data_IF_856326865220
#
_entry.id   IF_856326865220
#
_cell.length_a   1.000
_cell.length_b   1.000
_cell.length_c   1.000
_cell.angle_alpha   90.00
_cell.angle_beta   90.00
_cell.angle_gamma   90.00
#
_symmetry.space_group_name_H-M   'P 1'
#
loop_
_entity.id
_entity.type
_entity.pdbx_description
1 polymer ?
#
# COMPACT_ATOMS: atom_id res chain seq x y z
N UNK A 1 1.68 7.88 -9.09
CA UNK A 1 2.31 7.20 -8.02
C UNK A 1 0.96 6.52 -7.22
N UNK A 2 0.46 7.28 -6.59
CA UNK A 2 -1.31 6.77 -6.29
C UNK A 2 -1.99 6.15 -6.94
N UNK A 3 -2.44 6.33 -8.68
CA UNK A 3 -2.81 5.54 -9.13
C UNK A 3 -2.10 4.28 -9.42
N UNK A 4 -0.83 3.77 -9.53
CA UNK A 4 -0.31 2.95 -8.81
C UNK A 4 -0.48 1.88 -7.66
N UNK A 5 -0.35 2.54 -6.89
CA UNK A 5 -0.79 2.07 -5.28
C UNK A 5 -2.14 1.61 -5.49
N UNK A 6 -3.48 2.46 -6.27
CA UNK A 6 -4.80 1.80 -6.81
C UNK A 6 -5.05 0.63 -6.82
N UNK A 7 -4.21 0.36 -7.74
CA UNK A 7 -4.02 -1.52 -8.72
C UNK A 7 -3.70 -2.38 -7.81
N UNK A 8 -2.93 -2.12 -7.17
CA UNK A 8 -2.43 -2.87 -6.20
C UNK A 8 -3.10 -3.00 -4.95
N UNK A 9 -3.23 -2.32 -4.04
CA UNK A 9 -4.70 -2.49 -3.34
C UNK A 9 -6.08 -3.17 -3.71
N UNK A 10 -6.43 -3.03 -4.80
CA UNK A 10 -7.65 -3.95 -5.56
C UNK A 10 -7.24 -4.98 -5.87
N UNK A 11 -6.16 -5.19 -6.58
CA UNK A 11 -5.86 -6.94 -6.47
C UNK A 11 -5.43 -7.60 -5.38
N UNK A 12 -4.79 -6.68 -4.21
CA UNK A 12 -4.55 -7.43 -3.13
C UNK A 12 -6.19 -7.35 -2.10
N UNK A 13 -6.78 -6.64 -3.00
CA UNK A 13 -8.56 -7.08 -1.95
C UNK A 13 -8.63 -6.24 -0.77
N UNK A 14 -7.42 -5.24 -0.57
CA UNK A 14 -7.10 -4.92 0.76
C UNK A 14 -8.21 -3.67 1.00
N UNK A 15 -8.97 -3.58 1.91
CA UNK A 15 -9.86 -2.42 2.29
C UNK A 15 -9.15 -1.26 3.11
N UNK A 16 -10.07 -0.10 2.22
CA UNK A 16 -9.11 1.05 2.73
C UNK A 16 -8.74 1.53 4.31
N UNK A 17 -9.51 0.68 5.20
CA UNK A 17 -9.07 0.65 6.67
C UNK A 17 -8.00 0.02 6.86
N UNK A 18 -7.64 -1.17 6.27
CA UNK A 18 -6.38 -2.07 6.14
C UNK A 18 -5.13 -1.34 5.72
N UNK A 19 -5.51 -0.25 4.66
CA UNK A 19 -4.67 0.27 3.90
C UNK A 19 -4.35 1.53 4.90
N UNK A 20 -5.36 2.35 5.71
CA UNK A 20 -5.08 3.18 6.56
C UNK A 20 -4.58 3.08 8.02
N UNK A 21 -4.55 1.73 8.41
CA UNK A 21 -4.39 1.28 9.71
C UNK A 21 -2.27 0.88 8.86
N UNK A 22 -2.71 0.30 7.97
CA UNK A 22 -0.89 0.09 7.52
C UNK A 22 -0.36 1.98 7.47
N UNK A 23 -0.42 2.58 6.87
CA UNK A 23 0.02 3.93 6.67
C UNK A 23 0.33 4.30 8.20
N UNK A 24 -0.86 4.15 9.22
CA UNK A 24 -0.83 4.90 10.26
C UNK A 24 0.31 4.08 11.27
N UNK A 25 0.18 2.91 11.18
CA UNK A 25 1.69 2.30 12.01
C UNK A 25 3.07 2.33 11.06
N UNK A 26 3.19 2.12 9.59
CA UNK A 26 4.43 2.61 9.19
C UNK A 26 4.87 3.79 8.99
N UNK A 27 3.78 4.95 8.56
CA UNK A 27 4.53 6.15 8.08
C UNK A 27 3.60 7.20 9.18
N UNK A 28 3.03 7.13 10.11
CA UNK A 28 2.35 7.76 10.89
C UNK A 28 1.16 8.82 9.94
N UNK A 29 0.56 8.38 9.35
CA UNK A 29 -0.17 9.15 8.05
C UNK A 29 -1.34 8.23 8.04
N UNK A 30 -2.61 9.46 7.68
CA UNK A 30 -3.66 8.60 7.73
C UNK A 30 -3.96 8.57 6.16
N UNK A 31 -3.54 9.23 5.19
CA UNK A 31 -3.49 9.01 3.94
C UNK A 31 -2.49 9.28 2.91
N UNK A 32 -2.62 8.31 1.91
CA UNK A 32 -1.67 8.33 0.62
C UNK A 32 -1.17 9.50 0.37
N UNK A 33 -2.05 10.08 0.02
CA UNK A 33 -1.52 11.83 -0.07
C UNK A 33 -0.91 12.16 0.74
N UNK A 34 -0.64 11.74 1.92
CA UNK A 34 0.17 12.80 2.75
C UNK A 34 1.73 12.16 2.86
N UNK A 35 1.89 11.07 2.06
CA UNK A 35 3.03 10.50 1.95
C UNK A 35 4.00 11.15 0.92
N UNK A 36 5.40 11.26 1.13
CA UNK A 36 6.38 11.81 0.39
C UNK A 36 6.49 10.83 -0.93
N UNK A 37 7.19 10.95 -2.03
CA UNK A 37 7.51 10.82 -2.91
C UNK A 37 8.08 9.28 -2.57
N UNK A 38 9.41 9.64 -1.47
CA UNK A 38 9.89 7.80 -1.10
C UNK A 38 9.43 7.05 -0.51
N UNK A 39 8.18 7.89 0.83
CA UNK A 39 7.31 6.81 1.08
C UNK A 39 6.55 5.96 0.46
N UNK A 40 5.81 6.81 -0.95
CA UNK A 40 4.92 5.81 -2.06
C UNK A 40 5.63 4.91 -2.33
N UNK A 41 6.88 5.14 -2.81
CA UNK A 41 7.62 4.08 -3.51
C UNK A 41 8.10 2.87 -2.71
N UNK A 42 8.62 2.89 -1.14
CA UNK A 42 8.19 2.34 -0.08
C UNK A 42 6.89 0.97 0.09
N UNK A 43 5.83 2.09 0.01
CA UNK A 43 4.43 1.42 0.60
C UNK A 43 4.03 0.20 -1.03
N UNK A 44 4.03 1.08 -2.11
CA UNK A 44 4.40 0.54 -3.46
C UNK A 44 5.40 -0.99 -3.43
N UNK A 45 6.38 -0.77 -3.18
CA UNK A 45 7.35 -2.35 -2.81
C UNK A 45 6.76 -3.07 -1.63
N UNK A 46 6.67 -2.72 -0.70
CA UNK A 46 5.28 -3.94 0.25
C UNK A 46 4.39 -4.65 -0.20
N UNK A 47 3.34 -3.23 -0.85
CA UNK A 47 2.02 -4.15 -1.88
C UNK A 47 2.41 -5.19 -2.74
N UNK A 48 3.83 -4.65 -3.77
CA UNK A 48 4.08 -6.04 -4.93
C UNK A 48 4.63 -7.05 -3.60
N UNK A 49 5.22 -6.68 -3.28
CA UNK A 49 5.43 -8.41 -1.76
C UNK A 49 4.83 -9.00 -1.74
N UNK A 50 3.51 -8.25 -1.45
CA UNK A 50 2.03 -8.99 -0.66
C UNK A 50 1.39 -9.64 -1.76
N UNK A 51 1.70 -9.37 -3.09
CA UNK A 51 0.90 -9.45 -4.19
C UNK A 51 1.75 -11.01 -4.74
N UNK A 52 3.42 -10.74 -4.58
CA UNK A 52 3.83 -12.28 -4.49
C UNK A 52 4.12 -13.08 -4.12
N UNK A 53 3.41 -13.24 -2.02
CA UNK A 53 3.53 -13.76 -1.51
C UNK A 53 2.03 -14.04 -1.39
N UNK A 54 1.11 -13.96 -1.90
CA UNK A 54 -0.45 -14.46 -1.74
C UNK A 54 -0.78 -15.01 -3.22
N UNK A 55 0.38 -15.21 -3.71
CA UNK A 55 -0.03 -16.20 -5.37
C UNK A 55 -0.04 -17.87 -4.64
N UNK A 56 -1.19 -18.59 -4.32
CA UNK A 56 -0.71 -19.76 -4.57
C UNK A 56 -0.48 -21.01 -5.73
N UNK A 57 0.92 -21.43 -4.91
CA UNK A 57 0.95 -22.55 -6.06
C UNK A 57 0.14 -23.67 -5.94
#
# INVERSE_FOLDING_TARGET
MIAQTDRYLTQLNLTPEQGREYLQQKYGKRSRLQLTDTEILDFIDYLKLQLTQNCPT
#
